data_IF_051847991779
#
_entry.id   IF_051847991779
#
_cell.length_a   1.000
_cell.length_b   1.000
_cell.length_c   1.000
_cell.angle_alpha   90.00
_cell.angle_beta   90.00
_cell.angle_gamma   90.00
#
_symmetry.space_group_name_H-M   'P 1'
#
loop_
_entity.id
_entity.type
_entity.pdbx_description
1 polymer ?
#
# COMPACT_ATOMS: atom_id res chain seq x y z
N UNK A 1 -9.66 18.93 -9.04
CA UNK A 1 -9.25 20.11 -8.05
C UNK A 1 -9.41 21.04 -8.83
N UNK A 2 -9.55 21.59 -10.38
CA UNK A 2 -9.62 22.78 -11.11
C UNK A 2 -11.24 22.73 -10.93
N UNK A 3 -11.88 21.70 -11.13
CA UNK A 3 -12.94 22.27 -11.18
C UNK A 3 -14.04 21.71 -9.44
N UNK A 4 -12.59 22.01 -8.45
CA UNK A 4 -13.41 22.15 -7.41
C UNK A 4 -14.71 20.89 -6.78
N UNK A 5 -14.17 19.93 -7.15
CA UNK A 5 -15.04 18.57 -6.73
C UNK A 5 -14.66 17.76 -6.19
N UNK A 6 -12.92 18.24 -5.57
CA UNK A 6 -12.04 16.85 -5.30
C UNK A 6 -12.44 16.66 -3.64
N UNK A 7 -13.24 17.48 -3.05
CA UNK A 7 -13.45 17.57 -1.18
C UNK A 7 -15.11 16.42 -1.89
N UNK A 8 -15.50 15.74 -2.56
CA UNK A 8 -16.92 15.43 -2.66
C UNK A 8 -16.61 13.94 -2.82
N UNK A 9 -15.43 13.53 -3.08
CA UNK A 9 -15.02 12.11 -3.48
C UNK A 9 -13.76 11.67 -2.77
N UNK A 10 -13.58 10.22 -2.72
CA UNK A 10 -12.35 9.78 -2.03
C UNK A 10 -11.64 8.92 -3.85
N UNK A 11 -9.99 9.11 -4.02
CA UNK A 11 -9.76 8.02 -4.87
C UNK A 11 -9.25 6.72 -4.61
N UNK A 12 -9.61 5.87 -5.30
CA UNK A 12 -9.03 4.75 -5.07
C UNK A 12 -7.86 4.63 -5.89
N UNK A 13 -6.60 3.74 -5.67
CA UNK A 13 -5.86 3.83 -6.65
C UNK A 13 -5.82 2.21 -6.35
N UNK A 14 -5.75 1.42 -7.89
CA UNK A 14 -5.10 -0.09 -7.99
C UNK A 14 -4.11 -0.04 -8.50
N UNK A 15 -3.56 -0.68 -8.31
CA UNK A 15 -2.09 -0.68 -9.01
C UNK A 15 -1.46 -1.85 -8.86
N UNK A 16 -0.55 -2.25 -10.00
CA UNK A 16 -0.02 -3.60 -10.23
C UNK A 16 1.29 -2.85 -9.80
N UNK A 17 1.94 -1.92 -10.10
CA UNK A 17 3.28 -1.87 -10.20
C UNK A 17 3.79 -1.40 -8.68
N UNK A 18 2.98 -0.93 -8.03
CA UNK A 18 2.93 -0.50 -6.63
C UNK A 18 2.92 -1.64 -5.51
N UNK A 19 4.02 -1.96 -5.67
CA UNK A 19 4.72 -2.79 -4.82
C UNK A 19 6.01 -2.58 -3.56
N UNK A 20 6.39 -1.13 -3.60
CA UNK A 20 7.20 -0.60 -2.46
C UNK A 20 6.96 0.45 -1.49
N UNK A 21 6.78 0.90 -0.22
CA UNK A 21 6.79 1.72 0.40
C UNK A 21 6.91 3.12 -0.07
N UNK A 22 7.85 3.67 -1.07
CA UNK A 22 8.03 4.54 -1.57
C UNK A 22 6.69 4.82 -2.42
N UNK A 23 6.42 3.87 -3.49
CA UNK A 23 5.25 3.98 -4.71
C UNK A 23 3.82 4.11 -3.37
N UNK A 24 4.01 3.51 -2.29
CA UNK A 24 2.74 3.51 -1.50
C UNK A 24 2.40 5.47 -0.99
N UNK A 25 3.77 6.10 -0.44
CA UNK A 25 3.84 7.06 0.04
C UNK A 25 3.41 7.98 -1.59
N UNK A 26 4.07 7.62 -2.07
CA UNK A 26 3.85 8.72 -3.27
C UNK A 26 2.59 8.92 -4.05
N UNK A 27 1.89 7.56 -4.02
CA UNK A 27 0.19 7.57 -4.25
C UNK A 27 -0.49 8.56 -3.24
N UNK A 28 0.01 7.84 -1.60
CA UNK A 28 -0.63 8.78 -0.67
C UNK A 28 -0.32 9.90 -1.11
N UNK A 29 0.87 10.64 -1.27
CA UNK A 29 0.98 12.07 -1.18
C UNK A 29 0.55 13.13 -2.43
N UNK A 30 0.26 11.97 -3.59
CA UNK A 30 -0.37 13.02 -4.86
C UNK A 30 -2.13 12.92 -5.01
N UNK A 31 -2.48 12.15 -3.82
CA UNK A 31 -4.10 12.34 -3.23
C UNK A 31 -4.97 10.82 -3.43
N UNK A 32 -4.16 9.98 -3.51
CA UNK A 32 -4.88 8.66 -3.09
C UNK A 32 -5.83 8.81 -1.46
N UNK A 33 -6.67 8.41 -1.59
CA UNK A 33 -7.42 8.07 -0.01
C UNK A 33 -7.46 6.60 0.29
N UNK A 34 -7.51 5.37 -0.79
CA UNK A 34 -6.33 4.21 -0.83
C UNK A 34 -6.06 3.76 -1.68
N UNK A 35 -5.05 2.59 -1.32
CA UNK A 35 -4.37 1.63 -2.91
C UNK A 35 -4.28 0.24 -2.66
N UNK A 36 -4.81 0.03 -3.69
CA UNK A 36 -4.76 -1.68 -3.56
C UNK A 36 -3.85 -2.02 -4.48
N UNK A 37 -2.65 -2.33 -4.00
CA UNK A 37 -1.93 -3.13 -4.55
C UNK A 37 -1.77 -4.43 -5.19
N UNK A 38 -2.88 -4.69 -6.67
CA UNK A 38 -3.53 -6.14 -5.91
C UNK A 38 -2.43 -7.33 -7.07
N UNK A 39 -1.40 -6.49 -7.51
CA UNK A 39 -0.34 -7.48 -7.90
C UNK A 39 0.76 -8.13 -7.12
N UNK A 40 0.99 -6.94 -5.81
CA UNK A 40 1.81 -7.39 -5.01
C UNK A 40 0.81 -8.96 -3.79
N UNK A 41 -0.17 -8.32 -3.84
CA UNK A 41 -0.91 -9.54 -2.96
C UNK A 41 -1.23 -10.80 -3.56
N UNK A 42 -1.30 -10.98 -5.11
CA UNK A 42 -1.03 -12.00 -6.23
C UNK A 42 -0.08 -12.86 -5.83
N UNK A 43 1.02 -11.98 -5.84
CA UNK A 43 2.54 -12.59 -5.80
C UNK A 43 2.90 -12.72 -4.88
N UNK A 44 2.55 -12.47 -3.62
CA UNK A 44 2.65 -13.12 -2.46
C UNK A 44 1.81 -14.29 -2.09
N UNK A 45 0.73 -14.04 -2.47
CA UNK A 45 0.50 -16.22 -2.83
C UNK A 45 0.81 -17.05 -3.46
N UNK A 46 1.05 -16.34 -4.49
CA UNK A 46 2.02 -17.53 -5.66
C UNK A 46 2.98 -17.94 -4.42
N UNK A 47 4.05 -17.36 -4.04
CA UNK A 47 4.97 -17.09 -3.27
C UNK A 47 4.79 -18.17 -2.19
N UNK A 48 3.54 -18.20 -1.43
CA UNK A 48 3.37 -19.21 -0.42
C UNK A 48 2.97 -20.52 -0.88
N UNK A 49 1.90 -20.14 -2.09
CA UNK A 49 1.74 -22.01 -2.77
C UNK A 49 2.82 -22.40 -3.80
N UNK A 50 3.62 -22.00 -3.82
CA UNK A 50 5.28 -22.35 -4.37
C UNK A 50 5.72 -22.95 -2.93
N UNK A 51 5.61 -22.67 -2.40
CA UNK A 51 6.45 -22.91 -0.70
C UNK A 51 7.73 -21.95 -1.03
N UNK A 52 8.11 -20.95 -1.20
CA UNK A 52 8.98 -20.23 -1.25
C UNK A 52 9.34 -19.60 0.16
N UNK A 53 7.55 -19.15 0.54
CA UNK A 53 7.45 -18.39 2.08
C UNK A 53 6.85 -19.66 2.33
N UNK A 54 7.58 -20.71 3.60
CA UNK A 54 7.18 -21.55 4.93
C UNK A 54 6.47 -21.01 5.97
N UNK A 55 5.50 -21.55 6.83
CA UNK A 55 5.42 -21.54 8.35
C UNK A 55 4.40 -20.09 8.21
N UNK A 56 3.37 -19.97 7.46
CA UNK A 56 2.15 -19.33 7.70
C UNK A 56 1.27 -18.80 6.50
N UNK A 57 -0.06 -18.89 6.63
CA UNK A 57 -1.09 -18.85 6.00
C UNK A 57 -0.87 -17.71 4.65
N UNK A 58 -1.32 -17.71 3.18
CA UNK A 58 -1.03 -16.32 1.91
C UNK A 58 -2.15 -15.18 3.34
N UNK A 59 -3.38 -15.82 3.79
CA UNK A 59 -3.35 -14.28 4.33
C UNK A 59 -2.66 -13.66 5.82
N UNK A 60 -1.75 -14.69 6.44
CA UNK A 60 -0.94 -13.65 7.56
C UNK A 60 0.29 -13.20 6.73
N UNK A 61 0.61 -13.70 5.86
CA UNK A 61 1.47 -13.23 4.55
C UNK A 61 0.79 -11.77 3.94
N UNK A 62 -0.25 -11.57 3.83
CA UNK A 62 -0.28 -10.32 2.84
C UNK A 62 -0.74 -9.30 4.11
N UNK A 63 -1.16 -10.12 5.22
CA UNK A 63 -1.83 -9.13 6.58
C UNK A 63 -0.17 -8.16 6.81
N UNK A 64 0.98 -9.26 7.11
CA UNK A 64 2.44 -9.13 7.27
C UNK A 64 2.66 -8.07 6.09
N UNK A 65 2.46 -7.83 5.06
CA UNK A 65 2.89 -6.61 3.87
C UNK A 65 2.26 -5.48 4.51
N UNK A 66 1.14 -5.41 4.87
CA UNK A 66 0.15 -4.27 4.94
C UNK A 66 0.55 -3.59 5.77
N UNK A 67 0.63 -4.99 7.42
CA UNK A 67 1.50 -4.13 8.31
C UNK A 67 2.86 -3.57 7.73
N UNK A 68 4.29 -4.07 7.23
CA UNK A 68 4.99 -3.45 6.97
C UNK A 68 5.27 -2.37 5.96
N UNK A 69 3.98 -2.16 5.13
CA UNK A 69 3.76 -1.23 4.17
C UNK A 69 3.42 0.02 4.80
N UNK A 70 2.39 0.18 5.73
CA UNK A 70 2.14 1.00 6.58
C UNK A 70 2.89 1.67 7.41
N UNK A 71 3.87 0.62 8.14
CA UNK A 71 4.84 1.13 9.30
C UNK A 71 6.16 2.01 7.90
N UNK A 72 5.63 1.56 6.73
CA UNK A 72 6.92 1.90 6.47
C UNK A 72 6.29 3.61 5.60
N UNK A 73 5.25 3.78 5.41
CA UNK A 73 4.64 5.13 4.70
C UNK A 73 5.07 6.12 6.26
N UNK A 74 4.48 5.31 7.05
CA UNK A 74 4.71 6.26 9.19
C UNK A 74 6.70 6.63 8.75
N UNK A 75 7.27 6.00 8.76
CA UNK A 75 8.64 6.05 8.83
C UNK A 75 8.60 7.24 8.24
N UNK A 76 8.03 7.14 6.28
CA UNK A 76 8.27 8.18 5.43
C UNK A 76 7.69 9.23 6.20
N UNK A 77 7.02 9.53 6.36
CA UNK A 77 5.76 10.75 7.20
C UNK A 77 6.82 11.51 8.05
N UNK A 78 7.50 10.62 9.26
CA UNK A 78 8.13 10.61 10.68
C UNK A 78 9.30 11.94 10.20
N UNK A 79 9.72 11.36 9.16
CA UNK A 79 11.36 12.63 8.73
C UNK A 79 10.89 13.88 8.40
N UNK A 80 9.44 13.86 7.67
CA UNK A 80 8.83 15.40 7.58
C UNK A 80 8.09 16.07 8.81
N UNK A 81 8.34 15.28 9.16
CA UNK A 81 7.71 15.90 10.97
C UNK A 81 6.03 15.58 10.76
N UNK A 82 5.43 14.86 10.08
CA UNK A 82 4.05 14.41 9.61
C UNK A 82 3.93 13.59 10.66
N UNK A 83 2.76 13.52 11.06
CA UNK A 83 2.12 12.53 12.29
C UNK A 83 0.65 12.01 11.44
N UNK A 84 0.19 12.94 10.74
CA UNK A 84 -1.14 12.05 10.42
C UNK A 84 -1.48 11.92 8.66
N UNK A 85 -2.05 10.86 8.16
CA UNK A 85 -2.31 10.63 6.95
C UNK A 85 -3.68 11.45 6.77
#
# INVERSE_FOLDING_TARGET
VRDRTRTKVGLVVEAGDAREVHHMAALCGFGAAAINPYMAFEAIEDMVDRGVITGISSDQAKANYVKAAGKGVLKVMSKMGISTL
#
